data_IF_592216674393
#
_entry.id   IF_592216674393
#
_cell.length_a   1.000
_cell.length_b   1.000
_cell.length_c   1.000
_cell.angle_alpha   90.00
_cell.angle_beta   90.00
_cell.angle_gamma   90.00
#
_symmetry.space_group_name_H-M   'P 1'
#
loop_
_entity.id
_entity.type
_entity.pdbx_description
1 polymer ?
#
# COMPACT_ATOMS: atom_id res chain seq x y z
N UNK A 1 20.92 -62.36 -20.78
CA UNK A 1 22.34 -62.75 -21.69
C UNK A 1 21.71 -61.42 -22.93
N UNK A 2 22.14 -60.36 -22.56
CA UNK A 2 23.46 -59.91 -23.38
C UNK A 2 23.89 -60.13 -24.95
N UNK A 3 23.75 -58.94 -25.88
CA UNK A 3 24.22 -57.32 -25.46
C UNK A 3 23.65 -56.63 -26.69
N UNK A 4 24.54 -55.21 -26.36
CA UNK A 4 23.80 -54.40 -27.09
C UNK A 4 25.32 -54.14 -28.36
N UNK A 5 24.75 -53.22 -29.95
CA UNK A 5 25.72 -52.03 -29.81
C UNK A 5 24.80 -51.67 -31.33
N UNK A 6 24.96 -49.57 -30.94
CA UNK A 6 25.11 -49.42 -31.91
C UNK A 6 26.50 -48.89 -32.68
N UNK A 7 26.88 -48.50 -33.82
CA UNK A 7 27.11 -46.42 -33.90
C UNK A 7 26.56 -46.39 -35.33
N UNK A 8 25.97 -44.75 -35.33
CA UNK A 8 26.36 -43.74 -35.58
C UNK A 8 26.83 -42.90 -36.80
N UNK A 9 26.31 -42.15 -37.38
CA UNK A 9 26.64 -41.06 -37.83
C UNK A 9 26.49 -40.74 -39.21
N UNK A 10 25.64 -39.90 -39.53
CA UNK A 10 26.48 -39.17 -41.06
C UNK A 10 25.04 -38.49 -42.04
N UNK A 11 24.99 -37.77 -41.87
CA UNK A 11 24.44 -36.24 -42.84
C UNK A 11 22.86 -36.03 -43.13
N UNK A 12 22.37 -35.03 -43.30
CA UNK A 12 22.54 -33.83 -44.10
C UNK A 12 21.94 -32.30 -43.96
N UNK A 13 22.67 -31.47 -44.43
CA UNK A 13 22.61 -29.92 -44.20
C UNK A 13 22.65 -29.44 -45.27
N UNK A 14 21.21 -28.62 -46.13
CA UNK A 14 21.16 -27.76 -47.27
C UNK A 14 19.77 -27.35 -47.17
N UNK A 15 19.38 -26.23 -47.56
CA UNK A 15 19.36 -25.40 -48.37
C UNK A 15 19.13 -23.87 -48.13
N UNK A 16 20.23 -23.20 -48.46
CA UNK A 16 20.00 -21.46 -48.60
C UNK A 16 18.41 -20.89 -49.12
N UNK A 17 18.76 -19.41 -48.08
CA UNK A 17 18.39 -18.67 -49.16
C UNK A 17 18.15 -17.14 -48.19
N UNK A 18 19.41 -16.03 -48.61
CA UNK A 18 18.60 -14.51 -47.79
C UNK A 18 17.33 -13.97 -48.50
N UNK A 19 16.78 -13.61 -47.66
CA UNK A 19 16.24 -12.40 -47.85
C UNK A 19 16.42 -11.39 -47.34
N UNK A 20 16.90 -10.01 -47.35
CA UNK A 20 16.74 -9.09 -46.59
C UNK A 20 15.43 -8.72 -46.38
N UNK A 21 14.85 -7.88 -45.21
CA UNK A 21 13.63 -6.92 -44.55
C UNK A 21 13.94 -5.26 -44.53
N UNK A 22 13.85 -5.22 -45.28
CA UNK A 22 14.09 -3.41 -45.81
C UNK A 22 13.28 -2.78 -44.40
N UNK A 23 14.10 -1.79 -43.63
CA UNK A 23 13.07 -0.82 -42.67
C UNK A 23 12.13 0.14 -43.93
N UNK A 24 10.99 0.33 -43.69
CA UNK A 24 10.64 1.52 -44.15
C UNK A 24 10.68 2.91 -43.58
N UNK A 25 10.15 4.31 -44.18
CA UNK A 25 11.15 5.59 -43.68
C UNK A 25 10.12 6.28 -43.05
N UNK A 26 10.47 6.94 -42.25
CA UNK A 26 10.31 8.04 -40.91
C UNK A 26 9.48 9.43 -41.60
N UNK A 27 8.49 10.26 -41.24
CA UNK A 27 7.79 11.17 -41.16
C UNK A 27 7.54 11.91 -39.67
N UNK A 28 7.87 13.04 -39.70
CA UNK A 28 8.52 14.04 -38.88
C UNK A 28 7.51 14.38 -37.77
N UNK A 29 8.17 15.01 -36.36
CA UNK A 29 7.89 15.29 -35.46
C UNK A 29 6.58 16.43 -35.46
N UNK A 30 5.78 16.30 -34.43
CA UNK A 30 4.70 16.71 -33.81
C UNK A 30 5.12 17.38 -32.73
N UNK A 31 5.46 19.02 -33.61
CA UNK A 31 5.51 20.37 -32.60
C UNK A 31 4.73 20.57 -31.63
N UNK A 32 4.83 20.32 -30.52
CA UNK A 32 3.65 21.09 -29.24
C UNK A 32 3.88 22.46 -29.72
N UNK A 33 2.72 23.45 -29.91
CA UNK A 33 3.26 24.47 -30.04
C UNK A 33 3.04 25.33 -27.87
N UNK A 34 3.94 26.02 -27.91
CA UNK A 34 4.36 26.93 -26.79
C UNK A 34 3.32 28.00 -26.33
N UNK A 35 3.24 27.75 -25.24
CA UNK A 35 2.13 28.68 -24.51
C UNK A 35 2.86 30.32 -23.96
N UNK A 36 2.72 31.16 -25.02
CA UNK A 36 2.84 32.42 -24.90
C UNK A 36 2.49 33.33 -25.97
N UNK A 37 1.37 34.25 -25.26
CA UNK A 37 0.84 35.80 -26.08
C UNK A 37 -0.15 34.96 -26.90
N UNK A 38 -1.33 35.46 -26.28
CA UNK A 38 -2.14 36.28 -26.86
C UNK A 38 -2.94 37.74 -26.10
N UNK A 39 -2.58 39.04 -25.85
CA UNK A 39 -3.47 39.98 -25.64
C UNK A 39 -4.59 40.53 -26.45
N UNK A 40 -5.49 40.87 -26.32
CA UNK A 40 -6.21 41.91 -26.79
C UNK A 40 -6.94 43.22 -26.27
N UNK A 41 -6.41 44.33 -26.62
CA UNK A 41 -6.26 45.81 -25.94
C UNK A 41 -7.52 46.47 -27.07
N UNK A 42 -8.64 46.93 -25.80
CA UNK A 42 -10.05 47.51 -26.44
C UNK A 42 -11.08 47.60 -25.07
N UNK A 43 -11.77 48.72 -25.69
CA UNK A 43 -12.03 49.96 -24.15
C UNK A 43 -13.73 49.23 -23.60
N UNK A 44 -13.49 49.01 -22.53
CA UNK A 44 -14.56 49.83 -21.80
C UNK A 44 -15.81 49.07 -21.93
N UNK A 45 -17.13 49.24 -20.74
CA UNK A 45 -16.97 50.15 -20.21
C UNK A 45 -17.17 49.91 -18.33
N UNK A 46 -16.95 50.71 -17.55
CA UNK A 46 -16.87 50.66 -15.88
C UNK A 46 -18.06 50.11 -15.14
N UNK A 47 -17.75 49.43 -13.92
CA UNK A 47 -19.15 49.41 -13.03
C UNK A 47 -18.03 49.50 -11.88
N UNK A 48 -18.03 50.13 -10.53
CA UNK A 48 -17.34 49.96 -9.33
C UNK A 48 -18.18 49.25 -8.55
N UNK A 49 -16.98 48.54 -7.96
CA UNK A 49 -16.63 47.77 -6.19
C UNK A 49 -15.20 47.87 -6.09
N UNK A 50 -14.58 48.35 -5.32
CA UNK A 50 -13.28 47.83 -4.52
C UNK A 50 -14.00 47.01 -3.36
N UNK A 51 -13.03 45.47 -3.11
CA UNK A 51 -13.35 45.11 -2.47
C UNK A 51 -11.55 44.55 -1.79
N UNK A 52 -11.74 44.92 -0.54
CA UNK A 52 -10.01 45.07 0.14
C UNK A 52 -9.65 43.83 0.72
N UNK A 53 -8.54 42.95 0.79
CA UNK A 53 -8.22 41.71 0.82
C UNK A 53 -9.07 41.56 2.52
N UNK A 54 -10.02 40.38 2.52
CA UNK A 54 -10.87 40.01 3.83
C UNK A 54 -10.37 39.23 4.38
N UNK A 55 -9.82 39.91 5.95
CA UNK A 55 -9.46 39.06 6.86
C UNK A 55 -9.89 37.92 6.79
N UNK A 56 -9.77 36.60 6.54
CA UNK A 56 -9.91 35.12 7.04
C UNK A 56 -10.47 35.68 8.50
N UNK A 57 -11.52 34.59 8.88
CA UNK A 57 -11.77 34.82 9.97
C UNK A 57 -11.29 33.39 10.99
N UNK A 58 -10.64 34.05 11.61
CA UNK A 58 -9.52 33.21 12.91
C UNK A 58 -10.75 32.50 13.74
N UNK A 59 -10.58 30.96 13.30
CA UNK A 59 -11.26 30.13 14.52
C UNK A 59 -10.75 30.50 15.80
N UNK A 60 -11.01 31.99 16.37
CA UNK A 60 -10.88 31.48 18.08
C UNK A 60 -11.03 30.78 18.39
N UNK A 61 -10.33 30.09 19.41
CA UNK A 61 -10.42 29.02 20.71
C UNK A 61 -11.12 30.47 21.86
N UNK A 62 -12.43 30.12 21.77
CA UNK A 62 -13.08 31.17 22.71
C UNK A 62 -12.10 29.84 23.75
N UNK A 63 -11.55 30.76 25.07
CA UNK A 63 -11.07 30.65 26.02
C UNK A 63 -12.68 30.98 26.97
N UNK A 64 -13.06 30.18 27.15
CA UNK A 64 -14.27 30.07 28.23
C UNK A 64 -14.25 31.12 29.62
N UNK A 65 -14.01 31.81 29.97
CA UNK A 65 -13.98 32.88 31.15
C UNK A 65 -15.06 32.12 31.66
N UNK A 66 -14.94 32.23 33.36
CA UNK A 66 -15.88 31.23 33.92
C UNK A 66 -16.91 32.81 34.05
N UNK A 67 -18.20 31.70 34.02
CA UNK A 67 -19.26 32.28 35.00
C UNK A 67 -19.82 31.25 35.49
N UNK A 68 -20.70 31.87 36.41
CA UNK A 68 -21.13 31.44 37.86
C UNK A 68 -22.04 30.22 38.16
N UNK A 69 -21.58 28.95 38.37
CA UNK A 69 -22.26 27.95 39.07
C UNK A 69 -23.67 27.66 39.24
N UNK A 70 -24.12 27.40 37.86
CA UNK A 70 -25.59 26.71 37.93
C UNK A 70 -25.73 25.68 37.13
N UNK A 71 -25.39 24.07 37.15
CA UNK A 71 -25.88 23.02 36.24
C UNK A 71 -25.42 22.01 35.44
N UNK A 72 -24.03 22.06 36.14
CA UNK A 72 -23.26 20.84 35.66
C UNK A 72 -23.20 19.53 36.59
N UNK A 73 -24.18 18.86 36.19
CA UNK A 73 -23.92 17.62 37.04
C UNK A 73 -22.40 16.87 36.73
N UNK A 74 -21.97 16.82 37.64
CA UNK A 74 -20.63 16.22 37.77
C UNK A 74 -20.16 15.01 37.49
N UNK A 75 -19.86 14.42 36.38
CA UNK A 75 -19.88 12.64 36.43
C UNK A 75 -18.59 12.39 37.51
N UNK A 76 -18.96 11.96 38.15
CA UNK A 76 -18.75 10.74 39.67
C UNK A 76 -18.02 9.77 38.46
N UNK A 77 -17.22 9.63 37.69
CA UNK A 77 -16.11 9.53 36.46
C UNK A 77 -14.12 9.14 37.41
N UNK A 78 -14.31 8.21 38.04
CA UNK A 78 -12.79 8.17 37.82
C UNK A 78 -11.94 8.79 37.73
N UNK A 79 -10.54 9.55 37.95
CA UNK A 79 -9.81 10.73 37.04
C UNK A 79 -8.94 9.46 36.42
N UNK A 80 -8.74 10.01 34.82
CA UNK A 80 -7.64 9.47 34.29
C UNK A 80 -6.62 9.62 34.89
N UNK A 81 -5.54 8.28 34.68
CA UNK A 81 -4.38 8.38 35.43
C UNK A 81 -3.25 9.48 34.54
N UNK A 82 -2.37 10.24 35.56
CA UNK A 82 -1.92 11.36 34.84
C UNK A 82 -1.32 10.47 33.22
N UNK A 83 -1.23 11.11 32.38
CA UNK A 83 -0.93 10.66 31.05
C UNK A 83 -1.98 9.78 30.27
N UNK A 84 -3.16 9.72 30.64
CA UNK A 84 -4.02 9.05 29.90
C UNK A 84 -5.53 10.24 29.02
N UNK A 85 -5.14 9.94 27.68
CA UNK A 85 -5.84 11.30 26.74
C UNK A 85 -7.15 10.17 26.89
N UNK A 86 -8.13 10.57 26.88
CA UNK A 86 -9.08 9.76 26.53
C UNK A 86 -9.68 11.00 25.42
N UNK A 87 -10.54 9.88 24.51
CA UNK A 87 -11.46 10.95 23.36
C UNK A 87 -12.32 11.14 24.13
N UNK A 88 -13.30 12.56 23.10
CA UNK A 88 -14.75 12.70 23.41
C UNK A 88 -15.37 11.66 23.76
N UNK A 89 -15.32 10.41 23.33
CA UNK A 89 -16.34 9.28 23.64
C UNK A 89 -15.85 8.66 24.53
N UNK A 90 -14.68 9.13 25.29
CA UNK A 90 -14.47 8.24 26.35
C UNK A 90 -13.49 7.05 26.08
N UNK A 91 -13.25 6.78 24.96
CA UNK A 91 -12.20 6.02 24.71
C UNK A 91 -10.76 5.93 24.94
N UNK A 92 -9.81 5.12 25.22
CA UNK A 92 -8.22 5.15 25.64
C UNK A 92 -7.72 6.12 23.76
N UNK A 93 -7.39 6.64 24.24
CA UNK A 93 -6.44 7.03 22.81
C UNK A 93 -5.41 6.92 22.90
N UNK A 94 -4.80 5.36 22.06
CA UNK A 94 -3.72 4.37 21.97
C UNK A 94 -3.35 5.81 21.49
N UNK A 95 -1.73 6.59 22.49
CA UNK A 95 -0.88 6.84 21.91
C UNK A 95 -0.22 6.65 20.43
N UNK A 96 -0.50 7.44 19.84
CA UNK A 96 0.86 6.94 18.43
C UNK A 96 1.73 6.51 18.83
N UNK A 97 2.28 5.61 18.83
CA UNK A 97 4.12 5.55 18.49
C UNK A 97 4.60 6.80 18.05
N UNK A 98 4.72 7.63 18.87
CA UNK A 98 5.59 8.82 18.07
C UNK A 98 7.14 8.68 18.36
N UNK A 99 7.27 8.14 17.32
CA UNK A 99 9.19 7.98 16.84
C UNK A 99 9.24 9.34 17.20
N UNK A 100 10.50 9.89 17.65
CA UNK A 100 10.85 10.97 18.26
C UNK A 100 11.64 11.50 16.61
N UNK A 101 11.54 12.55 15.93
CA UNK A 101 11.90 13.07 14.92
C UNK A 101 13.84 12.95 14.85
N UNK A 102 14.19 11.39 14.20
CA UNK A 102 15.06 11.37 14.22
C UNK A 102 16.29 11.88 12.81
N UNK A 103 15.39 12.60 11.53
CA UNK A 103 16.35 12.97 10.71
C UNK A 103 16.54 12.20 9.74
N UNK A 104 16.20 10.44 9.88
CA UNK A 104 16.97 10.01 9.17
C UNK A 104 16.22 9.25 7.90
N UNK A 105 16.60 9.74 6.77
CA UNK A 105 16.58 9.56 5.34
C UNK A 105 16.91 7.88 5.03
N UNK A 106 17.41 7.11 5.43
CA UNK A 106 17.48 5.74 5.49
C UNK A 106 17.50 4.73 6.78
N UNK A 107 17.17 3.95 6.29
CA UNK A 107 17.26 2.70 7.01
C UNK A 107 18.42 2.56 7.84
N UNK A 108 18.57 1.79 9.50
CA UNK A 108 19.88 1.34 9.80
C UNK A 108 20.12 0.24 9.36
N UNK A 109 21.17 0.06 9.44
CA UNK A 109 22.14 -1.85 9.30
C UNK A 109 21.92 -2.46 10.06
N UNK A 110 20.52 -3.68 8.99
CA UNK A 110 19.58 -4.99 8.88
C UNK A 110 18.80 -3.92 9.09
N UNK A 111 18.03 -3.35 9.54
CA UNK A 111 16.58 -2.70 9.35
C UNK A 111 16.16 -2.88 8.17
N UNK A 112 16.89 -3.16 6.58
CA UNK A 112 16.26 -2.65 5.31
C UNK A 112 14.77 -3.87 5.72
N UNK A 113 14.08 -3.74 4.51
CA UNK A 113 13.06 -4.78 3.95
C UNK A 113 13.43 -5.97 3.38
N UNK A 114 13.90 -6.81 4.08
CA UNK A 114 14.11 -8.12 3.40
C UNK A 114 12.79 -8.94 2.50
N UNK A 115 12.37 -8.92 1.35
CA UNK A 115 11.22 -9.02 0.55
C UNK A 115 11.18 -10.50 0.65
N UNK A 116 12.29 -11.59 0.20
CA UNK A 116 12.27 -12.96 0.66
C UNK A 116 11.75 -13.24 1.89
N UNK A 117 12.08 -12.77 2.97
CA UNK A 117 11.80 -13.26 4.38
C UNK A 117 11.07 -13.00 4.48
N UNK A 118 9.90 -11.68 3.98
CA UNK A 118 8.37 -11.78 4.47
C UNK A 118 7.77 -12.24 3.35
N UNK A 119 8.30 -12.46 2.64
CA UNK A 119 7.54 -13.59 1.39
C UNK A 119 7.47 -15.42 2.00
N UNK A 120 8.16 -15.44 2.22
CA UNK A 120 8.32 -16.75 3.16
C UNK A 120 7.46 -16.77 4.32
N UNK A 121 7.42 -15.65 5.06
CA UNK A 121 6.73 -15.55 6.45
C UNK A 121 5.50 -15.53 5.86
N UNK A 122 4.98 -15.16 4.88
CA UNK A 122 3.99 -14.90 4.10
C UNK A 122 3.06 -16.38 3.91
N UNK A 123 3.54 -16.91 3.42
CA UNK A 123 3.42 -18.29 2.30
C UNK A 123 3.27 -18.82 3.59
N UNK A 124 4.30 -19.02 4.70
CA UNK A 124 4.18 -19.94 5.86
C UNK A 124 2.89 -19.45 6.93
N UNK A 125 2.84 -18.24 6.72
CA UNK A 125 1.30 -17.58 7.60
C UNK A 125 0.00 -18.21 7.12
N UNK A 126 -0.19 -18.32 5.29
CA UNK A 126 -1.11 -18.71 4.75
C UNK A 126 -1.49 -20.39 5.19
N UNK A 127 -0.38 -20.99 4.43
CA UNK A 127 -0.40 -22.24 4.57
C UNK A 127 -0.73 -22.45 6.27
N UNK A 128 -0.80 -22.32 7.01
CA UNK A 128 -0.74 -22.99 8.72
C UNK A 128 -2.56 -22.32 9.19
N UNK A 129 -3.06 -21.58 8.43
CA UNK A 129 -4.22 -21.00 8.41
C UNK A 129 -5.55 -21.47 7.78
N UNK A 130 -5.19 -21.75 6.49
CA UNK A 130 -5.78 -22.24 5.34
C UNK A 130 -6.03 -23.49 4.98
N UNK A 131 -4.81 -24.53 5.34
CA UNK A 131 -4.63 -25.58 4.88
C UNK A 131 -6.13 -26.28 5.25
N UNK A 132 -6.46 -26.13 5.91
CA UNK A 132 -7.43 -27.28 6.54
C UNK A 132 -8.99 -26.59 6.84
N UNK A 133 -8.97 -25.25 6.47
CA UNK A 133 -9.85 -24.49 6.42
C UNK A 133 -10.76 -24.66 4.64
N UNK A 134 -12.20 -24.89 4.78
CA UNK A 134 -13.55 -24.73 4.00
C UNK A 134 -13.99 -23.51 3.82
N UNK A 135 -14.23 -23.37 2.80
CA UNK A 135 -14.52 -21.51 2.03
C UNK A 135 -16.70 -21.85 2.93
N UNK A 136 -16.77 -20.72 3.45
CA UNK A 136 -17.92 -20.39 4.12
C UNK A 136 -18.10 -18.71 3.76
N UNK A 137 -19.12 -18.39 2.96
CA UNK A 137 -19.28 -17.23 2.43
C UNK A 137 -19.74 -16.20 3.67
N UNK A 138 -20.81 -16.72 5.04
CA UNK A 138 -20.85 -16.07 5.93
C UNK A 138 -19.42 -15.68 7.03
N UNK A 139 -18.27 -16.99 6.78
CA UNK A 139 -17.36 -16.70 7.87
C UNK A 139 -16.55 -15.90 7.11
N UNK A 140 -16.17 -15.70 5.72
CA UNK A 140 -15.20 -15.35 5.36
C UNK A 140 -14.69 -13.96 5.74
N UNK A 141 -15.57 -12.94 5.76
CA UNK A 141 -15.22 -11.72 6.25
C UNK A 141 -14.57 -11.58 7.44
N UNK A 142 -14.90 -12.19 8.49
CA UNK A 142 -13.93 -12.65 10.11
C UNK A 142 -12.66 -13.82 9.57
N UNK A 143 -13.03 -14.62 8.78
CA UNK A 143 -11.51 -15.37 8.47
C UNK A 143 -10.31 -14.27 8.19
N UNK A 144 -11.35 -13.63 6.84
CA UNK A 144 -10.24 -12.17 6.31
C UNK A 144 -9.47 -11.28 7.61
N UNK A 145 -10.48 -11.17 8.19
CA UNK A 145 -10.12 -10.39 9.23
C UNK A 145 -8.84 -11.00 10.01
N UNK A 146 -9.20 -11.59 10.57
CA UNK A 146 -8.45 -12.41 11.54
C UNK A 146 -6.72 -12.43 11.07
N UNK A 147 -6.70 -13.46 9.53
CA UNK A 147 -5.32 -13.33 8.93
C UNK A 147 -4.77 -12.38 8.71
N UNK A 148 -5.62 -11.33 8.05
CA UNK A 148 -5.27 -9.60 8.25
C UNK A 148 -4.26 -9.73 9.25
N UNK A 149 -4.64 -10.11 10.64
CA UNK A 149 -4.49 -9.26 12.30
C UNK A 149 -3.04 -10.30 12.13
N UNK A 150 -2.97 -11.32 12.14
CA UNK A 150 -2.21 -12.26 12.43
C UNK A 150 -0.71 -12.02 11.36
N UNK A 151 -1.11 -11.92 9.53
CA UNK A 151 -0.06 -11.58 9.30
C UNK A 151 0.49 -10.06 9.52
N UNK A 152 -0.20 -9.17 10.00
CA UNK A 152 0.87 -8.05 10.56
C UNK A 152 1.47 -8.32 11.85
N UNK A 153 0.44 -9.18 12.84
CA UNK A 153 1.02 -9.49 13.86
C UNK A 153 2.64 -9.53 13.73
N UNK A 154 2.89 -11.37 12.48
CA UNK A 154 4.02 -11.94 12.19
C UNK A 154 4.95 -10.93 11.54
N UNK A 155 4.26 -9.55 11.10
CA UNK A 155 5.68 -8.99 10.07
C UNK A 155 5.88 -7.65 10.69
N UNK A 156 5.31 -7.63 12.09
CA UNK A 156 5.99 -6.79 13.29
C UNK A 156 6.90 -7.51 13.68
N UNK A 157 6.85 -8.97 13.91
CA UNK A 157 7.99 -9.78 14.51
C UNK A 157 9.59 -9.42 13.59
N UNK A 158 9.42 -8.77 12.63
CA UNK A 158 10.56 -8.33 11.60
C UNK A 158 11.32 -7.18 12.38
N UNK A 159 10.70 -6.27 13.47
CA UNK A 159 11.40 -5.66 14.38
C UNK A 159 12.28 -4.22 13.11
N UNK A 160 11.09 -4.10 12.47
CA UNK A 160 11.14 -3.14 10.99
C UNK A 160 10.68 -1.57 12.07
N UNK A 161 11.78 -0.75 12.89
CA UNK A 161 10.80 0.18 13.47
C UNK A 161 10.29 1.07 13.03
N UNK A 162 10.59 1.48 11.57
CA UNK A 162 10.71 2.30 10.96
C UNK A 162 9.58 2.88 9.54
N UNK A 163 9.43 1.04 9.45
CA UNK A 163 8.04 0.87 8.54
C UNK A 163 7.04 1.13 8.76
N UNK A 164 5.82 1.68 8.13
CA UNK A 164 4.66 1.46 8.06
C UNK A 164 4.10 0.16 7.46
N UNK A 165 3.26 -0.83 7.92
CA UNK A 165 3.46 -1.60 7.35
C UNK A 165 1.78 -1.80 6.98
N UNK A 166 1.12 -1.95 5.83
CA UNK A 166 0.18 -2.04 4.97
C UNK A 166 -0.19 -3.62 4.78
N UNK A 167 -1.24 -4.24 5.08
CA UNK A 167 -1.87 -5.49 4.86
C UNK A 167 -2.53 -5.69 4.06
N UNK A 168 -2.65 -6.42 2.80
CA UNK A 168 -4.22 -6.67 1.77
C UNK A 168 -4.39 -8.52 1.63
N UNK A 169 -5.30 -8.61 1.75
CA UNK A 169 -5.57 -10.08 2.06
C UNK A 169 -7.02 -10.15 0.90
N UNK A 170 -7.05 -10.93 -0.11
CA UNK A 170 -8.21 -11.25 -0.77
C UNK A 170 -8.05 -13.11 -0.72
N UNK A 171 -9.31 -13.33 -0.29
CA UNK A 171 -9.65 -14.52 -0.22
C UNK A 171 -11.05 -14.86 -1.09
N UNK A 172 -11.32 -15.98 -1.90
CA UNK A 172 -12.33 -16.42 -2.48
C UNK A 172 -12.73 -17.58 -2.56
N UNK A 173 -13.78 -18.60 -2.77
CA UNK A 173 -14.03 -19.19 -3.24
C UNK A 173 -13.18 -20.28 -4.19
N UNK A 174 -12.76 -21.32 -4.53
CA UNK A 174 -12.08 -21.99 -5.73
C UNK A 174 -13.29 -22.82 -6.89
N UNK A 175 -13.80 -22.16 -7.75
CA UNK A 175 -14.89 -23.18 -8.74
C UNK A 175 -15.11 -22.88 -9.91
N UNK A 176 -13.04 -22.68 -10.12
CA UNK A 176 -13.40 -22.88 -11.62
C UNK A 176 -13.16 -21.53 -12.33
N UNK A 177 -13.13 -20.63 -11.40
CA UNK A 177 -12.91 -18.94 -11.85
C UNK A 177 -10.96 -18.66 -12.09
N UNK A 178 -11.07 -17.60 -13.20
CA UNK A 178 -9.61 -16.97 -13.19
C UNK A 178 -9.84 -15.98 -12.07
N UNK A 179 -9.02 -15.60 -11.43
CA UNK A 179 -9.20 -14.36 -10.79
C UNK A 179 -7.30 -13.96 -10.60
N UNK A 180 -6.88 -12.50 -11.36
CA UNK A 180 -5.68 -11.79 -11.24
C UNK A 180 -5.51 -10.60 -10.36
N UNK A 181 -5.03 -10.77 -9.17
CA UNK A 181 -4.50 -9.18 -8.28
C UNK A 181 -3.48 -8.69 -8.64
N UNK A 182 -3.30 -7.20 -8.44
CA UNK A 182 -2.33 -6.84 -8.78
C UNK A 182 -2.37 -5.54 -8.08
N UNK A 183 -0.90 -5.17 -8.03
CA UNK A 183 -1.12 -4.00 -7.17
C UNK A 183 0.33 -2.86 -7.98
N UNK A 184 -0.15 -1.26 -8.11
CA UNK A 184 0.72 -0.64 -8.51
C UNK A 184 0.57 0.32 -7.39
N UNK A 185 2.18 0.95 -6.74
CA UNK A 185 2.85 1.65 -6.10
C UNK A 185 3.72 3.05 -6.56
N UNK A 186 3.32 4.16 -6.19
CA UNK A 186 4.33 5.22 -6.10
C UNK A 186 5.13 5.45 -4.51
N UNK A 187 6.17 4.99 -4.69
CA UNK A 187 7.39 4.96 -3.66
C UNK A 187 8.69 4.75 -3.95
N UNK A 188 9.94 4.57 -2.68
CA UNK A 188 11.09 4.44 -3.26
C UNK A 188 11.25 3.26 -3.37
N UNK A 189 12.28 3.05 -4.59
CA UNK A 189 12.85 1.64 -4.88
C UNK A 189 13.93 1.19 -4.13
N UNK A 190 14.47 1.94 -3.19
CA UNK A 190 15.74 1.34 -2.26
C UNK A 190 14.84 1.08 -0.77
N UNK A 191 14.33 1.76 -0.17
CA UNK A 191 13.59 2.22 1.38
C UNK A 191 12.89 1.22 1.23
N UNK A 192 11.51 1.54 0.37
CA UNK A 192 10.23 0.64 0.29
C UNK A 192 10.27 -0.76 -0.11
N UNK A 193 9.05 -1.48 -0.10
CA UNK A 193 8.95 -2.71 -0.11
C UNK A 193 7.78 -3.38 -0.30
N UNK A 194 7.27 -4.61 -1.11
CA UNK A 194 6.59 -5.20 -0.70
C UNK A 194 6.80 -7.35 -0.86
N UNK A 195 6.42 -7.98 0.30
CA UNK A 195 6.19 -9.23 -0.57
C UNK A 195 4.70 -9.83 -0.87
N UNK A 196 4.39 -10.81 -1.87
CA UNK A 196 3.18 -11.19 -2.30
C UNK A 196 3.55 -12.37 -1.89
N UNK A 197 1.87 -13.57 -1.55
CA UNK A 197 1.98 -14.81 -1.48
C UNK A 197 0.89 -15.12 -1.94
N UNK A 198 0.47 -16.04 -2.54
CA UNK A 198 -0.58 -16.94 -2.84
C UNK A 198 -0.67 -18.33 -2.00
N UNK A 199 -2.30 -18.59 -1.60
CA UNK A 199 -2.49 -20.20 -1.36
C UNK A 199 -3.65 -20.32 -1.91
N UNK A 200 -3.58 -21.51 -2.41
CA UNK A 200 -4.61 -22.43 -2.77
C UNK A 200 -5.10 -23.78 -2.16
N UNK A 201 -6.40 -24.19 -2.05
CA UNK A 201 -6.65 -25.51 -1.60
C UNK A 201 -7.42 -26.34 -2.48
N UNK A 202 -8.37 -27.08 -2.21
CA UNK A 202 -9.78 -27.62 -3.18
C UNK A 202 -10.96 -26.86 -2.77
N UNK A 203 -11.45 -25.89 -2.04
CA UNK A 203 -12.82 -25.12 -1.60
C UNK A 203 -11.82 -23.62 -1.87
N UNK A 204 -10.71 -22.88 -1.96
CA UNK A 204 -10.78 -21.57 -1.88
C UNK A 204 -9.18 -21.42 -1.80
N UNK A 205 -9.37 -20.22 -2.79
CA UNK A 205 -7.76 -19.59 -2.83
C UNK A 205 -7.30 -18.10 -1.49
N UNK A 206 -6.26 -17.76 -1.61
CA UNK A 206 -5.97 -16.43 -0.82
C UNK A 206 -4.83 -16.06 -1.37
N UNK A 207 -5.19 -14.88 -1.35
CA UNK A 207 -3.64 -14.04 -1.99
C UNK A 207 -3.85 -12.97 -0.88
N UNK A 208 -2.28 -12.46 -0.77
CA UNK A 208 -2.10 -11.37 0.51
C UNK A 208 -0.64 -10.90 -0.03
N UNK A 209 -0.90 -9.85 0.51
CA UNK A 209 0.10 -8.78 -0.60
C UNK A 209 0.22 -7.87 0.90
N UNK A 210 1.92 -7.62 1.36
CA UNK A 210 2.53 -6.81 2.71
C UNK A 210 2.63 -5.75 1.61
N UNK A 211 2.87 -3.98 1.89
CA UNK A 211 3.45 -3.00 1.53
C UNK A 211 4.05 -2.58 2.71
N UNK A 212 5.70 -2.49 2.72
CA UNK A 212 6.18 -1.50 3.97
C UNK A 212 7.25 -0.67 3.31
N UNK A 213 6.26 0.49 3.97
CA UNK A 213 6.76 2.15 3.48
C UNK A 213 7.87 2.02 4.59
N UNK A 214 9.30 3.00 4.26
CA UNK A 214 10.26 3.46 5.24
C UNK A 214 9.07 5.10 5.41
N UNK A 215 9.78 5.13 6.96
CA UNK A 215 8.91 6.54 7.30
C UNK A 215 10.52 7.53 7.99
N UNK A 216 10.45 8.43 7.27
CA UNK A 216 11.54 9.56 7.12
C UNK A 216 11.30 10.19 8.96
#
# INVERSE_FOLDING_TARGET
MACRTLPSRRQEEEPTKDLALKLPPGKPGGHLPSIDETRPIGPGPASRRGSLPGLHPSFSRRNSLAGPLVGRRPSLGPMPPLGSRVSFSGLPLMLPRRMAPSYRLEPAPGEHWEAAGAQRALEAALAAQLKDVCYCGSEAGKLVQALCEQIHTRMRELNLPRYKLVCNVVLGPREGQGVRVVSRALWDAVHDGLASATFTNPSLFAVATVHAVYWE
#
